data_IF_541203180833
#
_entry.id   IF_541203180833
#
_cell.length_a   1.000
_cell.length_b   1.000
_cell.length_c   1.000
_cell.angle_alpha   90.00
_cell.angle_beta   90.00
_cell.angle_gamma   90.00
#
_symmetry.space_group_name_H-M   'P 1'
#
loop_
_entity.id
_entity.type
_entity.pdbx_description
1 polymer ?
#
# COMPACT_ATOMS: atom_id res chain seq x y z
N UNK A 1 -9.10 8.63 8.19
CA UNK A 1 -8.39 9.40 7.16
C UNK A 1 -7.53 8.07 6.44
N UNK A 2 -8.17 8.59 5.06
CA UNK A 2 -7.85 7.16 3.97
C UNK A 2 -6.52 6.58 3.40
N UNK A 3 -5.60 5.62 3.77
CA UNK A 3 -4.47 5.00 3.40
C UNK A 3 -4.58 4.28 2.31
N UNK A 4 -4.02 5.01 1.43
CA UNK A 4 -4.06 3.90 -0.31
C UNK A 4 -2.13 3.23 -0.16
N UNK A 5 -2.67 1.96 0.02
CA UNK A 5 -2.07 0.67 -0.34
C UNK A 5 -1.90 0.09 -1.61
N UNK A 6 -0.54 0.29 -2.19
CA UNK A 6 -0.68 -0.12 -3.79
C UNK A 6 -0.07 -1.55 -3.04
N UNK A 7 -0.16 -2.56 -3.54
CA UNK A 7 -0.12 -3.92 -3.24
C UNK A 7 0.41 -5.03 -4.24
N UNK A 8 0.86 -6.12 -4.46
CA UNK A 8 0.95 -7.26 -5.81
C UNK A 8 0.68 -8.43 -4.92
N UNK A 9 -0.05 -9.49 -5.82
CA UNK A 9 0.76 -10.94 -5.33
C UNK A 9 1.85 -11.24 -5.33
N UNK A 10 1.69 -12.20 -4.23
CA UNK A 10 3.32 -13.00 -3.94
C UNK A 10 4.36 -12.00 -3.80
N UNK A 11 4.04 -11.15 -2.59
CA UNK A 11 5.32 -9.91 -2.77
C UNK A 11 4.90 -9.99 -0.71
N UNK A 12 6.47 -10.43 -0.35
CA UNK A 12 6.55 -10.85 1.08
C UNK A 12 6.26 -9.65 1.76
N UNK A 13 7.16 -8.24 0.95
CA UNK A 13 7.51 -7.09 2.23
C UNK A 13 5.91 -6.43 2.34
N UNK A 14 5.15 -6.58 1.35
CA UNK A 14 3.39 -6.24 1.11
C UNK A 14 3.12 -7.10 2.08
N UNK A 15 3.00 -8.46 2.94
CA UNK A 15 2.49 -8.83 3.59
C UNK A 15 2.78 -8.06 5.04
N UNK A 16 3.64 -8.01 5.06
CA UNK A 16 4.29 -7.11 6.47
C UNK A 16 3.75 -5.87 6.87
N UNK A 17 4.00 -4.76 5.70
CA UNK A 17 3.12 -3.72 5.15
C UNK A 17 1.53 -3.58 5.76
N UNK A 18 0.96 -4.89 5.08
CA UNK A 18 -0.35 -4.83 5.59
C UNK A 18 -0.46 -5.39 7.05
N UNK A 19 0.29 -6.18 8.02
CA UNK A 19 0.32 -6.15 9.21
C UNK A 19 0.35 -5.44 9.79
N UNK A 20 1.26 -4.62 9.49
CA UNK A 20 1.38 -3.39 9.95
C UNK A 20 0.20 -2.47 10.06
N UNK A 21 -0.15 -2.07 9.09
CA UNK A 21 -1.19 -1.34 8.98
C UNK A 21 -2.81 -2.06 9.51
N UNK A 22 -2.58 -3.14 9.71
CA UNK A 22 -3.83 -3.77 10.36
C UNK A 22 -3.67 -3.43 12.12
N UNK A 23 -2.57 -3.37 12.32
CA UNK A 23 -2.15 -2.86 13.81
C UNK A 23 -2.70 -1.44 13.85
N UNK A 24 -2.10 -0.51 13.16
CA UNK A 24 -2.36 1.03 12.84
C UNK A 24 -4.34 0.87 13.03
N UNK A 25 -4.90 0.15 12.26
CA UNK A 25 -6.55 0.42 12.40
C UNK A 25 -7.07 -0.32 13.79
N UNK A 26 -6.26 -0.88 14.36
CA UNK A 26 -6.62 -0.66 16.02
C UNK A 26 -7.15 0.64 17.23
N UNK A 27 -5.58 1.07 16.80
CA UNK A 27 -5.34 2.36 17.61
C UNK A 27 -5.55 3.69 16.82
N UNK A 28 -5.84 3.45 15.30
CA UNK A 28 -6.53 5.13 14.71
C UNK A 28 -7.39 4.47 13.95
N UNK A 29 -8.64 6.10 13.52
CA UNK A 29 -9.73 5.56 12.82
C UNK A 29 -8.61 5.24 10.84
N UNK A 30 -8.38 4.81 10.27
CA UNK A 30 -7.67 4.72 9.02
C UNK A 30 -8.57 3.80 8.44
N UNK A 31 -8.83 4.02 7.47
CA UNK A 31 -9.52 3.06 6.42
C UNK A 31 -8.40 2.81 4.64
N UNK A 32 -8.27 1.71 4.77
CA UNK A 32 -6.99 1.38 4.01
C UNK A 32 -7.64 0.74 2.88
N UNK A 33 -7.25 1.73 1.59
CA UNK A 33 -7.85 1.17 -0.03
C UNK A 33 -6.49 0.49 -0.70
N UNK A 34 -6.60 -0.67 -0.41
CA UNK A 34 -5.87 -1.66 -1.46
C UNK A 34 -5.39 -1.45 -2.86
N UNK A 35 -4.79 -0.93 -3.40
CA UNK A 35 -4.76 -0.88 -4.80
C UNK A 35 -3.78 -2.26 -5.00
N UNK A 36 -4.15 -3.44 -5.83
CA UNK A 36 -3.45 -4.52 -6.64
C UNK A 36 -2.77 -3.55 -8.07
N UNK A 37 -1.21 -3.69 -7.79
CA UNK A 37 -0.96 -2.73 -9.29
C UNK A 37 -1.06 -3.30 -10.51
N UNK A 38 -0.77 -5.06 -10.44
CA UNK A 38 -1.29 -6.19 -11.79
C UNK A 38 -2.32 -5.71 -12.22
N UNK A 39 -3.61 -4.90 -11.62
CA UNK A 39 -4.88 -4.80 -11.89
C UNK A 39 -5.28 -4.08 -13.23
N UNK A 40 -3.37 -2.54 -13.01
CA UNK A 40 -3.69 -1.44 -13.86
C UNK A 40 -2.08 -1.27 -14.46
N UNK A 41 -2.13 -1.52 -15.36
CA UNK A 41 -0.62 -1.34 -16.12
C UNK A 41 -0.14 0.05 -15.59
N UNK A 42 -0.79 1.45 -15.45
CA UNK A 42 0.51 2.81 -15.08
C UNK A 42 0.35 2.73 -13.79
N UNK A 43 -0.23 1.74 -12.56
CA UNK A 43 0.71 1.33 -11.40
C UNK A 43 1.65 0.44 -11.37
N UNK A 44 1.54 -0.37 -12.28
CA UNK A 44 2.57 -1.69 -12.53
C UNK A 44 3.49 -0.63 -13.14
N UNK A 45 3.80 0.49 -14.02
CA UNK A 45 4.50 0.91 -13.96
C UNK A 45 5.09 1.85 -13.47
N UNK A 46 4.17 2.90 -12.44
CA UNK A 46 4.95 3.63 -11.78
C UNK A 46 5.34 3.14 -10.12
N UNK A 47 5.02 2.19 -9.82
CA UNK A 47 5.34 1.55 -8.42
C UNK A 47 5.79 0.16 -8.38
N UNK A 48 6.19 -0.56 -10.02
CA UNK A 48 6.13 -1.45 -9.86
C UNK A 48 7.78 -2.11 -9.08
N UNK A 49 8.69 -1.32 -9.02
CA UNK A 49 9.91 -1.42 -8.37
C UNK A 49 10.12 -1.18 -7.24
N UNK A 50 9.31 -0.31 -6.50
CA UNK A 50 8.87 0.30 -4.93
C UNK A 50 7.65 -0.45 -4.03
N UNK A 51 7.07 -1.18 -4.35
CA UNK A 51 5.99 -2.12 -3.67
C UNK A 51 6.81 -2.35 -2.78
N UNK A 52 6.17 -2.51 -1.27
CA UNK A 52 4.81 -1.89 -1.22
C UNK A 52 4.71 -0.50 -0.91
N UNK A 53 3.85 0.46 -1.67
CA UNK A 53 4.07 2.04 -1.20
C UNK A 53 2.46 1.82 -0.75
N UNK A 54 2.87 2.90 0.53
CA UNK A 54 1.72 3.77 1.18
C UNK A 54 1.66 5.09 0.98
N UNK A 55 0.75 5.71 0.30
CA UNK A 55 -0.04 6.98 -0.02
C UNK A 55 -0.81 7.47 1.23
N UNK A 56 -0.90 8.83 1.38
CA UNK A 56 -1.93 9.46 2.37
C UNK A 56 -1.67 11.19 1.46
N UNK A 57 -3.03 10.94 1.87
CA UNK A 57 -3.55 12.38 1.11
C UNK A 57 -2.71 13.08 0.11
N UNK A 58 -2.66 11.86 -1.17
CA UNK A 58 -1.80 12.16 -2.19
C UNK A 58 -0.23 11.97 -2.12
N UNK A 59 0.64 12.50 -1.18
CA UNK A 59 1.92 12.24 -1.03
C UNK A 59 2.26 10.38 -0.40
N UNK A 60 3.56 10.29 -1.18
CA UNK A 60 4.17 8.75 -0.58
C UNK A 60 4.90 8.95 0.75
N UNK A 61 4.38 8.42 1.49
CA UNK A 61 4.90 8.42 3.16
C UNK A 61 5.81 7.16 2.98
N UNK A 62 5.88 5.97 2.73
CA UNK A 62 6.63 4.84 2.44
C UNK A 62 6.53 4.07 0.74
N UNK A 63 7.83 3.61 0.78
CA UNK A 63 8.20 2.98 -0.37
C UNK A 63 9.55 1.86 -0.29
N UNK A 64 9.37 1.09 -0.71
CA UNK A 64 10.44 -0.49 -0.58
C UNK A 64 10.08 -1.71 -0.74
#
# INVERSE_FOLDING_TARGET
MDIVFYTRKKCSLCVDAKNILEILQNDYPINIVEKDIDTNEEWTEKYGLMIPVIEIDGEIIQSG
#
